data_IF_751164899850
#
_entry.id   IF_751164899850
#
_cell.length_a   1.000
_cell.length_b   1.000
_cell.length_c   1.000
_cell.angle_alpha   90.00
_cell.angle_beta   90.00
_cell.angle_gamma   90.00
#
_symmetry.space_group_name_H-M   'P 1'
#
loop_
_entity.id
_entity.type
_entity.pdbx_description
1 polymer ?
2 non-polymer ?
3 non-polymer ?
4 non-polymer ?
#
# COMPACT_ATOMS: atom_id res chain seq x y z
N UNK A 1 -13.94 -24.07 -21.26
CA UNK A 1 -13.86 -22.78 -20.79
C UNK A 1 -12.44 -22.49 -20.65
N UNK A 2 -12.12 -21.18 -20.45
CA UNK A 2 -11.10 -20.65 -19.43
C UNK A 2 -11.51 -20.67 -17.93
N UNK A 3 -12.12 -19.56 -17.47
CA UNK A 3 -12.62 -19.43 -16.12
C UNK A 3 -14.13 -19.23 -16.13
N UNK A 4 -14.72 -19.03 -14.96
CA UNK A 4 -16.17 -19.13 -14.81
C UNK A 4 -16.80 -17.82 -14.34
N UNK A 5 -17.33 -17.06 -15.28
CA UNK A 5 -17.99 -15.79 -14.98
C UNK A 5 -19.27 -15.97 -14.13
N UNK A 6 -19.29 -15.39 -12.94
CA UNK A 6 -20.47 -15.40 -12.10
C UNK A 6 -21.18 -14.04 -12.06
N UNK A 7 -22.09 -13.87 -11.09
CA UNK A 7 -22.73 -12.57 -10.87
C UNK A 7 -21.76 -11.58 -10.23
N UNK A 8 -21.08 -12.04 -9.18
CA UNK A 8 -20.16 -11.18 -8.42
C UNK A 8 -18.77 -11.77 -8.20
N UNK A 9 -18.27 -12.51 -9.20
CA UNK A 9 -16.96 -13.16 -9.13
C UNK A 9 -16.52 -13.71 -10.48
N UNK A 10 -15.23 -13.97 -10.62
CA UNK A 10 -14.68 -14.64 -11.81
C UNK A 10 -13.54 -15.58 -11.37
N UNK A 11 -13.45 -16.76 -11.97
CA UNK A 11 -12.46 -17.74 -11.57
C UNK A 11 -11.63 -18.20 -12.77
N UNK A 12 -10.31 -18.39 -12.56
CA UNK A 12 -9.38 -18.94 -13.58
C UNK A 12 -9.34 -20.47 -13.63
N UNK A 13 -10.51 -21.08 -13.63
CA UNK A 13 -10.63 -22.53 -13.65
C UNK A 13 -11.82 -22.99 -14.49
N UNK A 14 -11.54 -23.91 -15.40
CA UNK A 14 -12.52 -24.45 -16.36
C UNK A 14 -13.75 -25.05 -15.68
N UNK A 15 -14.95 -24.49 -15.95
CA UNK A 15 -16.21 -25.15 -15.54
C UNK A 15 -16.62 -26.22 -16.57
N UNK A 16 -15.70 -26.58 -17.47
CA UNK A 16 -15.91 -27.71 -18.42
C UNK A 16 -16.05 -29.07 -17.69
N UNK A 17 -15.52 -29.12 -16.48
CA UNK A 17 -15.67 -30.25 -15.58
C UNK A 17 -16.92 -30.11 -14.70
N UNK A 18 -17.43 -28.88 -14.60
CA UNK A 18 -18.59 -28.55 -13.78
C UNK A 18 -18.19 -28.11 -12.39
N UNK A 19 -16.98 -28.51 -12.02
CA UNK A 19 -16.46 -28.43 -10.65
C UNK A 19 -16.51 -27.04 -9.98
N UNK A 20 -16.62 -25.98 -10.77
CA UNK A 20 -16.56 -24.64 -10.20
C UNK A 20 -17.75 -24.24 -9.28
N UNK A 21 -17.44 -24.05 -8.00
CA UNK A 21 -18.37 -23.47 -7.04
C UNK A 21 -18.12 -21.97 -6.96
N UNK A 22 -18.92 -21.30 -6.15
CA UNK A 22 -18.76 -19.87 -5.96
C UNK A 22 -17.94 -19.55 -4.71
N UNK A 23 -17.04 -18.57 -4.81
CA UNK A 23 -16.27 -18.01 -3.68
C UNK A 23 -17.11 -17.28 -2.64
N UNK A 24 -18.43 -17.44 -2.65
CA UNK A 24 -19.21 -16.89 -1.56
C UNK A 24 -20.14 -17.97 -0.99
N UNK A 25 -19.95 -19.22 -1.43
CA UNK A 25 -20.79 -20.36 -1.00
C UNK A 25 -20.09 -21.63 -0.47
N UNK A 26 -18.98 -22.03 -1.09
CA UNK A 26 -18.23 -23.22 -0.63
C UNK A 26 -16.79 -23.30 -1.19
N UNK A 27 -15.88 -24.01 -0.46
CA UNK A 27 -14.42 -24.14 -0.71
C UNK A 27 -13.97 -24.13 -2.15
N UNK A 28 -12.82 -23.49 -2.38
CA UNK A 28 -12.17 -23.51 -3.67
C UNK A 28 -10.98 -24.46 -3.62
N UNK A 29 -11.10 -25.50 -2.78
CA UNK A 29 -10.03 -26.48 -2.64
C UNK A 29 -9.65 -27.07 -4.00
N UNK A 30 -10.59 -26.98 -4.93
CA UNK A 30 -10.37 -27.43 -6.29
C UNK A 30 -9.49 -26.49 -7.15
N UNK A 31 -8.71 -25.59 -6.52
CA UNK A 31 -7.91 -24.61 -7.27
C UNK A 31 -6.40 -24.83 -7.19
N UNK A 32 -5.91 -25.10 -5.97
CA UNK A 32 -4.54 -25.53 -5.74
C UNK A 32 -4.62 -26.68 -4.74
N UNK A 33 -3.53 -26.94 -4.03
CA UNK A 33 -3.59 -27.99 -3.02
C UNK A 33 -4.07 -27.45 -1.68
N UNK A 34 -4.98 -28.17 -1.02
CA UNK A 34 -5.41 -27.82 0.33
C UNK A 34 -4.25 -27.76 1.32
N UNK A 35 -3.04 -28.09 0.86
CA UNK A 35 -1.85 -27.75 1.61
C UNK A 35 -1.44 -26.30 1.31
N UNK A 36 -1.64 -25.89 0.05
CA UNK A 36 -1.29 -24.54 -0.41
C UNK A 36 -2.18 -23.47 0.18
N UNK A 37 -3.46 -23.81 0.37
CA UNK A 37 -4.42 -22.85 0.90
C UNK A 37 -4.04 -22.47 2.30
N UNK A 38 -3.50 -23.44 3.03
CA UNK A 38 -2.96 -23.19 4.36
C UNK A 38 -1.79 -22.18 4.34
N UNK A 39 -0.98 -22.25 3.28
CA UNK A 39 0.18 -21.35 3.10
C UNK A 39 -0.17 -19.86 3.09
N UNK A 40 -1.28 -19.51 2.44
CA UNK A 40 -1.79 -18.15 2.51
C UNK A 40 -2.00 -17.80 3.96
N UNK A 41 -2.91 -18.52 4.61
CA UNK A 41 -3.25 -18.29 6.00
C UNK A 41 -2.04 -18.22 6.93
N UNK A 42 -1.02 -19.04 6.67
CA UNK A 42 0.23 -19.02 7.46
C UNK A 42 1.03 -17.72 7.27
N UNK A 43 1.31 -17.38 6.00
CA UNK A 43 1.90 -16.11 5.63
C UNK A 43 1.16 -14.91 6.29
N UNK A 44 -0.16 -14.91 6.11
CA UNK A 44 -1.03 -13.86 6.60
C UNK A 44 -0.90 -13.69 8.10
N UNK A 45 -0.64 -14.78 8.79
CA UNK A 45 -0.54 -14.75 10.24
C UNK A 45 0.71 -14.02 10.74
N UNK A 46 1.84 -14.28 10.10
CA UNK A 46 3.08 -13.58 10.43
C UNK A 46 2.89 -12.10 10.18
N UNK A 47 2.38 -11.76 9.01
CA UNK A 47 2.17 -10.37 8.68
C UNK A 47 1.20 -9.71 9.64
N UNK A 48 0.22 -10.46 10.11
CA UNK A 48 -0.63 -9.98 11.20
C UNK A 48 0.16 -9.88 12.52
N UNK A 49 1.01 -10.86 12.79
CA UNK A 49 1.77 -10.87 14.04
C UNK A 49 3.02 -10.00 13.98
N UNK A 50 3.24 -9.36 12.84
CA UNK A 50 4.41 -8.52 12.64
C UNK A 50 3.99 -7.07 12.61
N UNK A 51 3.05 -6.75 11.74
CA UNK A 51 2.64 -5.38 11.54
C UNK A 51 2.06 -4.75 12.80
N UNK A 52 1.33 -5.55 13.59
CA UNK A 52 0.61 -5.05 14.74
C UNK A 52 1.51 -4.26 15.69
N UNK A 53 2.61 -4.87 16.19
CA UNK A 53 3.46 -4.10 17.09
C UNK A 53 4.37 -3.12 16.36
N UNK A 54 5.08 -3.58 15.34
CA UNK A 54 6.03 -2.69 14.68
C UNK A 54 5.34 -1.45 14.08
N UNK A 55 4.03 -1.53 13.88
CA UNK A 55 3.25 -0.35 13.53
C UNK A 55 2.55 0.26 14.72
N UNK A 56 2.28 -0.53 15.75
CA UNK A 56 1.71 0.02 16.97
C UNK A 56 2.79 0.79 17.72
N UNK A 57 4.03 0.33 17.61
CA UNK A 57 5.07 0.88 18.45
C UNK A 57 5.42 2.26 17.97
N UNK A 58 5.39 2.44 16.66
CA UNK A 58 5.76 3.71 16.07
C UNK A 58 4.65 4.72 16.28
N UNK A 59 3.40 4.26 16.14
CA UNK A 59 2.25 5.11 16.41
C UNK A 59 2.18 5.50 17.88
N UNK A 60 3.23 5.22 18.64
CA UNK A 60 3.19 5.53 20.05
C UNK A 60 4.48 6.14 20.53
N UNK A 61 5.60 5.65 20.03
CA UNK A 61 6.87 6.33 20.25
C UNK A 61 6.63 7.80 19.98
N UNK A 62 5.89 8.09 18.91
CA UNK A 62 5.62 9.46 18.47
C UNK A 62 4.59 10.21 19.33
N UNK A 63 3.40 9.62 19.53
CA UNK A 63 2.35 10.25 20.31
C UNK A 63 2.90 10.66 21.68
N UNK A 64 3.81 9.81 22.19
CA UNK A 64 4.54 10.02 23.44
C UNK A 64 5.64 11.08 23.28
N UNK A 65 6.66 10.76 22.48
CA UNK A 65 7.83 11.62 22.36
C UNK A 65 7.59 13.01 21.80
N UNK A 66 8.47 13.93 22.21
CA UNK A 66 8.23 15.35 22.07
C UNK A 66 8.83 15.95 20.81
N UNK A 67 10.14 16.10 20.81
CA UNK A 67 10.90 16.61 19.67
C UNK A 67 10.41 16.10 18.33
N UNK A 68 9.70 14.97 18.36
CA UNK A 68 9.25 14.27 17.15
C UNK A 68 8.05 14.92 16.49
N UNK A 69 8.18 16.16 16.05
CA UNK A 69 7.08 16.88 15.43
C UNK A 69 7.50 17.47 14.09
N UNK A 70 8.32 16.72 13.36
CA UNK A 70 8.77 17.12 12.03
C UNK A 70 7.93 16.44 10.98
N UNK A 71 7.88 17.02 9.77
CA UNK A 71 7.02 16.60 8.65
C UNK A 71 7.14 15.11 8.27
N UNK A 72 8.29 14.50 8.53
CA UNK A 72 8.54 13.08 8.22
C UNK A 72 7.98 12.21 9.30
N UNK A 73 8.08 12.71 10.54
CA UNK A 73 7.58 12.03 11.72
C UNK A 73 6.06 11.79 11.62
N UNK A 74 5.39 12.77 11.00
CA UNK A 74 3.95 12.74 10.68
C UNK A 74 3.58 11.69 9.63
N UNK A 75 4.26 11.72 8.49
CA UNK A 75 3.93 10.82 7.39
C UNK A 75 4.23 9.38 7.79
N UNK A 76 5.34 9.18 8.48
CA UNK A 76 5.66 7.87 9.01
C UNK A 76 4.79 7.52 10.20
N UNK A 77 4.13 8.53 10.78
CA UNK A 77 3.07 8.26 11.74
C UNK A 77 1.70 8.16 11.05
N UNK A 78 1.67 8.47 9.76
CA UNK A 78 0.45 8.38 8.98
C UNK A 78 0.34 6.97 8.39
N UNK A 79 1.46 6.42 7.95
CA UNK A 79 1.51 5.03 7.60
C UNK A 79 1.24 4.23 8.84
N UNK A 80 1.71 4.74 9.98
CA UNK A 80 1.54 4.06 11.28
C UNK A 80 0.10 3.68 11.60
N UNK A 81 -0.82 4.52 11.15
CA UNK A 81 -2.22 4.21 11.34
C UNK A 81 -2.75 3.43 10.14
N UNK A 82 -2.36 3.86 8.94
CA UNK A 82 -2.85 3.26 7.70
C UNK A 82 -2.63 1.76 7.71
N UNK A 83 -1.50 1.37 8.27
CA UNK A 83 -1.06 -0.02 8.24
C UNK A 83 -1.88 -0.89 9.19
N UNK A 84 -2.26 -0.33 10.34
CA UNK A 84 -3.05 -1.07 11.32
C UNK A 84 -4.46 -1.26 10.84
N UNK A 85 -4.90 -0.35 9.97
CA UNK A 85 -6.17 -0.50 9.23
C UNK A 85 -6.11 -1.64 8.21
N UNK A 86 -4.96 -1.86 7.62
CA UNK A 86 -4.82 -3.01 6.78
C UNK A 86 -4.97 -4.22 7.65
N UNK A 87 -4.20 -4.24 8.73
CA UNK A 87 -4.09 -5.42 9.58
C UNK A 87 -5.41 -5.83 10.23
N UNK A 88 -6.07 -4.90 10.92
CA UNK A 88 -7.26 -5.29 11.62
C UNK A 88 -8.48 -5.24 10.74
N UNK A 89 -8.38 -4.47 9.67
CA UNK A 89 -9.44 -4.42 8.68
C UNK A 89 -9.27 -5.51 7.64
N UNK A 90 -8.28 -5.31 6.78
CA UNK A 90 -8.00 -6.27 5.74
C UNK A 90 -7.59 -7.61 6.30
N UNK A 91 -6.42 -7.66 6.92
CA UNK A 91 -5.71 -8.93 7.11
C UNK A 91 -6.45 -10.02 7.90
N UNK A 92 -7.03 -9.65 9.04
CA UNK A 92 -7.79 -10.59 9.86
C UNK A 92 -8.84 -11.34 9.04
N UNK A 93 -9.57 -10.59 8.22
CA UNK A 93 -10.63 -11.09 7.34
C UNK A 93 -10.08 -11.86 6.16
N UNK A 94 -8.93 -11.42 5.66
CA UNK A 94 -8.27 -12.05 4.52
C UNK A 94 -7.67 -13.42 4.93
N UNK A 95 -7.11 -13.49 6.13
CA UNK A 95 -6.56 -14.72 6.69
C UNK A 95 -7.64 -15.75 6.96
N UNK A 96 -8.57 -15.38 7.84
CA UNK A 96 -9.68 -16.22 8.25
C UNK A 96 -10.34 -16.91 7.02
N UNK A 97 -10.30 -16.22 5.90
CA UNK A 97 -10.81 -16.70 4.64
C UNK A 97 -10.04 -17.90 4.10
N UNK A 98 -8.71 -17.80 4.08
CA UNK A 98 -7.83 -18.85 3.55
C UNK A 98 -7.82 -20.18 4.31
N UNK A 99 -8.28 -20.17 5.55
CA UNK A 99 -8.42 -21.40 6.29
C UNK A 99 -9.64 -22.13 5.74
N UNK A 100 -10.60 -21.35 5.28
CA UNK A 100 -11.83 -21.91 4.75
C UNK A 100 -11.74 -22.21 3.26
N UNK A 101 -10.67 -21.71 2.62
CA UNK A 101 -10.46 -21.90 1.19
C UNK A 101 -11.50 -21.19 0.34
N UNK A 102 -12.00 -20.06 0.83
CA UNK A 102 -13.08 -19.27 0.23
C UNK A 102 -13.69 -18.33 1.28
N UNK A 103 -14.30 -17.24 0.82
CA UNK A 103 -14.91 -16.26 1.73
C UNK A 103 -16.16 -16.83 2.40
N UNK A 104 -16.20 -16.81 3.73
CA UNK A 104 -17.44 -17.20 4.41
C UNK A 104 -18.35 -15.99 4.54
N UNK A 105 -17.74 -14.82 4.73
CA UNK A 105 -18.46 -13.60 5.14
C UNK A 105 -19.41 -12.97 4.08
N UNK A 106 -19.51 -13.57 2.90
CA UNK A 106 -20.29 -12.98 1.82
C UNK A 106 -19.45 -11.91 1.15
N UNK A 107 -20.02 -11.17 0.17
CA UNK A 107 -19.23 -10.08 -0.43
C UNK A 107 -19.03 -8.98 0.59
N UNK A 108 -19.92 -9.00 1.58
CA UNK A 108 -19.85 -8.11 2.72
C UNK A 108 -18.51 -8.24 3.50
N UNK A 109 -17.72 -9.27 3.16
CA UNK A 109 -16.41 -9.44 3.75
C UNK A 109 -15.31 -9.02 2.80
N UNK A 110 -15.47 -9.37 1.52
CA UNK A 110 -14.53 -9.02 0.45
C UNK A 110 -14.46 -7.51 0.18
N UNK A 111 -15.21 -6.75 0.96
CA UNK A 111 -15.16 -5.30 0.91
C UNK A 111 -14.07 -4.76 1.78
N UNK A 112 -14.09 -5.16 3.04
CA UNK A 112 -13.02 -4.78 3.95
C UNK A 112 -11.70 -5.22 3.34
N UNK A 113 -11.61 -6.51 3.04
CA UNK A 113 -10.38 -7.12 2.50
C UNK A 113 -9.77 -6.27 1.39
N UNK A 114 -10.50 -6.21 0.28
CA UNK A 114 -10.06 -5.44 -0.87
C UNK A 114 -9.90 -3.99 -0.48
N UNK A 115 -10.97 -3.44 0.08
CA UNK A 115 -10.98 -2.04 0.46
C UNK A 115 -9.76 -1.63 1.27
N UNK A 116 -9.59 -2.27 2.43
CA UNK A 116 -8.59 -1.86 3.40
C UNK A 116 -7.18 -2.14 2.99
N UNK A 117 -6.97 -2.26 1.70
CA UNK A 117 -5.69 -2.71 1.17
C UNK A 117 -5.37 -1.80 0.03
N UNK A 118 -6.37 -1.64 -0.84
CA UNK A 118 -6.42 -0.56 -1.80
C UNK A 118 -6.08 0.67 -1.01
N UNK A 119 -6.92 0.91 -0.02
CA UNK A 119 -6.72 1.99 0.92
C UNK A 119 -5.27 2.20 1.33
N UNK A 120 -4.70 1.19 1.99
CA UNK A 120 -3.36 1.29 2.53
C UNK A 120 -2.28 1.56 1.50
N UNK A 121 -2.45 0.97 0.32
CA UNK A 121 -1.55 1.23 -0.79
C UNK A 121 -1.59 2.70 -1.20
N UNK A 122 -2.81 3.25 -1.27
CA UNK A 122 -3.02 4.61 -1.72
C UNK A 122 -2.53 5.68 -0.74
N UNK A 123 -2.68 5.42 0.56
CA UNK A 123 -2.10 6.33 1.57
C UNK A 123 -0.58 6.27 1.52
N UNK A 124 -0.06 5.10 1.15
CA UNK A 124 1.35 4.92 0.95
C UNK A 124 1.79 5.70 -0.27
N UNK A 125 1.20 5.42 -1.42
CA UNK A 125 1.54 6.11 -2.66
C UNK A 125 1.45 7.60 -2.49
N UNK A 126 0.36 8.08 -1.89
CA UNK A 126 0.23 9.53 -1.73
C UNK A 126 1.17 10.12 -0.66
N UNK A 127 1.36 9.39 0.45
CA UNK A 127 2.31 9.79 1.51
C UNK A 127 3.72 9.88 0.98
N UNK A 128 3.89 9.58 -0.30
CA UNK A 128 5.19 9.64 -0.90
C UNK A 128 5.30 10.92 -1.67
N UNK A 129 4.23 11.22 -2.40
CA UNK A 129 4.13 12.48 -3.12
C UNK A 129 4.35 13.65 -2.13
N UNK A 130 3.61 13.66 -1.02
CA UNK A 130 3.76 14.72 -0.05
C UNK A 130 5.14 14.64 0.56
N UNK A 131 5.73 13.45 0.57
CA UNK A 131 7.08 13.31 1.07
C UNK A 131 8.05 13.85 0.06
N UNK A 132 7.78 13.56 -1.21
CA UNK A 132 8.61 14.01 -2.33
C UNK A 132 8.60 15.54 -2.46
N UNK A 133 7.40 16.10 -2.58
CA UNK A 133 7.23 17.52 -2.51
C UNK A 133 8.03 18.11 -1.34
N UNK A 134 7.87 17.58 -0.13
CA UNK A 134 8.59 18.11 1.03
C UNK A 134 10.08 18.21 0.74
N UNK A 135 10.64 17.14 0.19
CA UNK A 135 12.09 17.07 -0.07
C UNK A 135 12.52 18.10 -1.09
N UNK A 136 11.69 18.30 -2.11
CA UNK A 136 11.94 19.32 -3.12
C UNK A 136 11.96 20.71 -2.48
N UNK A 137 10.92 21.00 -1.71
CA UNK A 137 10.78 22.30 -1.08
C UNK A 137 11.89 22.52 -0.06
N UNK A 138 12.40 21.43 0.49
CA UNK A 138 13.42 21.53 1.53
C UNK A 138 14.84 21.46 0.97
N UNK A 139 15.14 20.43 0.17
CA UNK A 139 16.51 20.27 -0.32
C UNK A 139 16.94 21.37 -1.32
N UNK A 140 16.43 21.38 -2.55
CA UNK A 140 16.79 22.44 -3.50
C UNK A 140 15.81 23.62 -3.44
N UNK A 141 15.70 24.19 -2.24
CA UNK A 141 14.73 25.24 -1.92
C UNK A 141 14.34 26.12 -3.11
N UNK A 142 13.04 26.10 -3.46
CA UNK A 142 12.40 27.12 -4.30
C UNK A 142 12.65 28.57 -3.81
N UNK A 143 11.62 29.38 -3.52
CA UNK A 143 11.89 30.78 -3.12
C UNK A 143 12.02 31.02 -1.60
N UNK A 144 11.07 31.74 -1.00
CA UNK A 144 11.26 32.23 0.38
C UNK A 144 10.92 31.25 1.54
N UNK A 145 10.65 31.82 2.72
CA UNK A 145 10.55 31.03 3.95
C UNK A 145 9.24 31.18 4.75
N UNK A 146 8.19 30.56 4.19
CA UNK A 146 7.04 30.09 4.94
C UNK A 146 7.37 28.60 5.12
N UNK A 147 8.66 28.29 5.25
CA UNK A 147 9.13 26.92 5.45
C UNK A 147 8.17 26.15 6.36
N UNK A 148 7.75 24.97 5.91
CA UNK A 148 6.69 24.17 6.57
C UNK A 148 6.39 24.50 8.03
N UNK A 149 5.18 24.99 8.29
CA UNK A 149 4.67 25.00 9.65
C UNK A 149 4.19 23.59 9.92
N UNK A 150 4.17 23.18 11.19
CA UNK A 150 3.59 21.89 11.55
C UNK A 150 2.23 21.84 10.85
N UNK A 151 1.72 23.02 10.51
CA UNK A 151 0.46 23.21 9.78
C UNK A 151 0.47 22.53 8.43
N UNK A 152 1.39 22.95 7.58
CA UNK A 152 1.46 22.42 6.22
C UNK A 152 1.54 20.89 6.21
N UNK A 153 2.10 20.35 7.30
CA UNK A 153 2.18 18.91 7.49
C UNK A 153 0.79 18.28 7.61
N UNK A 154 -0.05 18.86 8.47
CA UNK A 154 -1.43 18.43 8.55
C UNK A 154 -2.07 18.43 7.16
N UNK A 155 -2.15 19.61 6.53
CA UNK A 155 -2.74 19.76 5.19
C UNK A 155 -2.21 18.66 4.25
N UNK A 156 -1.02 18.16 4.54
CA UNK A 156 -0.43 17.10 3.73
C UNK A 156 -0.97 15.74 4.14
N UNK A 157 -1.01 15.49 5.43
CA UNK A 157 -1.38 14.18 5.92
C UNK A 157 -2.85 13.96 5.63
N UNK A 158 -3.65 15.00 5.87
CA UNK A 158 -5.07 14.97 5.59
C UNK A 158 -5.28 14.80 4.11
N UNK A 159 -4.39 15.42 3.35
CA UNK A 159 -4.36 15.26 1.90
C UNK A 159 -4.38 13.79 1.44
N UNK A 160 -3.52 12.94 2.01
CA UNK A 160 -3.38 11.57 1.54
C UNK A 160 -4.69 10.80 1.70
N UNK A 161 -5.21 10.78 2.92
CA UNK A 161 -6.49 10.15 3.23
C UNK A 161 -7.59 10.51 2.25
N UNK A 162 -7.64 11.78 1.88
CA UNK A 162 -8.64 12.24 0.94
C UNK A 162 -8.45 11.57 -0.39
N UNK A 163 -7.44 12.02 -1.13
CA UNK A 163 -6.99 11.36 -2.36
C UNK A 163 -7.06 9.81 -2.36
N UNK A 164 -6.49 9.20 -1.33
CA UNK A 164 -6.55 7.74 -1.16
C UNK A 164 -7.97 7.15 -1.01
N UNK A 165 -8.94 7.94 -0.53
CA UNK A 165 -10.33 7.48 -0.42
C UNK A 165 -11.10 7.68 -1.72
N UNK A 166 -10.64 8.64 -2.52
CA UNK A 166 -11.20 8.92 -3.84
C UNK A 166 -10.94 7.76 -4.81
N UNK A 167 -10.16 6.78 -4.34
CA UNK A 167 -9.86 5.58 -5.10
C UNK A 167 -10.57 4.34 -4.53
N UNK A 168 -10.43 4.14 -3.22
CA UNK A 168 -10.98 2.97 -2.53
C UNK A 168 -12.52 2.99 -2.37
N UNK A 169 -13.10 4.14 -2.02
CA UNK A 169 -14.54 4.27 -1.77
C UNK A 169 -15.46 3.99 -2.96
N UNK A 170 -15.20 4.62 -4.13
CA UNK A 170 -16.08 4.47 -5.31
C UNK A 170 -16.47 3.02 -5.64
N UNK A 171 -15.50 2.09 -5.71
CA UNK A 171 -15.81 0.69 -6.06
C UNK A 171 -16.76 0.10 -5.04
N UNK A 172 -16.69 0.67 -3.84
CA UNK A 172 -17.54 0.27 -2.73
C UNK A 172 -18.99 0.71 -2.91
N UNK A 173 -19.20 1.89 -3.50
CA UNK A 173 -20.55 2.39 -3.76
C UNK A 173 -21.09 1.82 -5.08
N UNK A 174 -20.21 1.19 -5.85
CA UNK A 174 -20.56 0.71 -7.16
C UNK A 174 -20.13 1.66 -8.26
N UNK A 175 -18.95 2.28 -8.10
CA UNK A 175 -18.16 2.68 -9.27
C UNK A 175 -17.03 1.69 -9.32
N UNK A 176 -17.33 0.53 -9.91
CA UNK A 176 -16.51 -0.69 -9.82
C UNK A 176 -17.01 -1.61 -8.69
N UNK A 177 -16.12 -2.38 -8.08
CA UNK A 177 -16.53 -3.38 -7.12
C UNK A 177 -15.40 -4.27 -6.68
N UNK A 178 -15.38 -4.58 -5.38
CA UNK A 178 -14.41 -5.51 -4.82
C UNK A 178 -14.83 -6.96 -5.09
N UNK A 179 -13.94 -7.70 -5.76
CA UNK A 179 -14.21 -9.04 -6.29
C UNK A 179 -13.00 -9.93 -6.03
N UNK A 180 -13.21 -11.23 -5.69
CA UNK A 180 -12.10 -12.18 -5.40
C UNK A 180 -11.04 -12.37 -6.51
N UNK A 181 -9.76 -12.19 -6.15
CA UNK A 181 -8.63 -12.41 -7.06
C UNK A 181 -8.01 -13.80 -6.87
N UNK A 182 -7.39 -14.28 -7.95
CA UNK A 182 -6.54 -15.45 -7.88
C UNK A 182 -7.13 -16.67 -7.20
N UNK A 183 -6.64 -16.95 -5.99
CA UNK A 183 -7.09 -18.11 -5.20
C UNK A 183 -8.33 -17.78 -4.37
N UNK A 184 -8.94 -16.64 -4.67
CA UNK A 184 -10.15 -16.20 -3.99
C UNK A 184 -9.94 -16.13 -2.48
N UNK A 185 -8.89 -15.45 -2.06
CA UNK A 185 -8.64 -15.19 -0.65
C UNK A 185 -8.11 -13.78 -0.52
N UNK A 186 -8.12 -13.09 -1.65
CA UNK A 186 -7.75 -11.67 -1.75
C UNK A 186 -8.77 -11.04 -2.67
N UNK A 187 -9.24 -9.85 -2.31
CA UNK A 187 -10.15 -9.11 -3.16
C UNK A 187 -9.56 -7.80 -3.64
N UNK A 188 -9.65 -7.56 -4.95
CA UNK A 188 -9.12 -6.34 -5.53
C UNK A 188 -9.90 -5.94 -6.77
N UNK A 189 -10.13 -4.63 -6.88
CA UNK A 189 -10.78 -4.00 -8.04
C UNK A 189 -11.10 -4.90 -9.24
N UNK A 190 -12.37 -4.96 -9.63
CA UNK A 190 -12.84 -5.83 -10.72
C UNK A 190 -12.16 -5.53 -12.08
N UNK A 191 -10.96 -6.08 -12.29
CA UNK A 191 -10.26 -5.99 -13.58
C UNK A 191 -10.75 -7.09 -14.50
N UNK A 192 -11.69 -7.90 -14.00
CA UNK A 192 -12.04 -9.15 -14.66
C UNK A 192 -13.25 -9.02 -15.61
N UNK A 193 -14.43 -8.75 -15.08
CA UNK A 193 -15.62 -8.64 -15.92
C UNK A 193 -15.62 -7.32 -16.69
N UNK A 194 -16.21 -7.30 -17.90
CA UNK A 194 -16.53 -6.01 -18.49
C UNK A 194 -17.81 -5.45 -17.85
N UNK A 195 -18.44 -6.22 -16.95
CA UNK A 195 -19.63 -5.79 -16.20
C UNK A 195 -19.96 -4.33 -16.33
N UNK A 196 -21.21 -4.08 -16.73
CA UNK A 196 -21.60 -2.77 -17.22
C UNK A 196 -22.16 -1.81 -16.13
N UNK A 197 -22.96 -2.33 -15.20
CA UNK A 197 -23.65 -1.52 -14.17
C UNK A 197 -22.73 -0.77 -13.16
N UNK A 198 -21.43 -0.77 -13.42
CA UNK A 198 -20.43 -0.11 -12.58
C UNK A 198 -19.45 0.65 -13.47
N UNK A 199 -19.76 0.64 -14.76
CA UNK A 199 -18.96 1.30 -15.79
C UNK A 199 -17.50 0.89 -15.61
N UNK A 200 -17.32 -0.31 -15.08
CA UNK A 200 -16.01 -0.87 -14.79
C UNK A 200 -14.82 -0.21 -15.46
N UNK A 201 -14.65 -0.48 -16.76
CA UNK A 201 -13.47 -0.02 -17.51
C UNK A 201 -13.12 1.47 -17.26
N UNK A 202 -14.14 2.30 -17.03
CA UNK A 202 -13.89 3.67 -16.63
C UNK A 202 -13.11 3.68 -15.33
N UNK A 203 -13.78 3.38 -14.22
CA UNK A 203 -13.14 3.44 -12.90
C UNK A 203 -11.74 2.86 -12.90
N UNK A 204 -11.54 1.72 -13.56
CA UNK A 204 -10.24 1.07 -13.59
C UNK A 204 -9.19 1.95 -14.27
N UNK A 205 -9.55 2.55 -15.41
CA UNK A 205 -8.64 3.51 -16.05
C UNK A 205 -8.66 4.86 -15.34
N UNK A 206 -9.71 5.14 -14.57
CA UNK A 206 -9.68 6.26 -13.62
C UNK A 206 -8.55 6.01 -12.63
N UNK A 207 -8.67 4.90 -11.91
CA UNK A 207 -7.79 4.56 -10.78
C UNK A 207 -6.33 4.49 -11.16
N UNK A 208 -6.06 4.20 -12.42
CA UNK A 208 -4.69 4.20 -12.90
C UNK A 208 -4.16 5.59 -13.12
N UNK A 209 -4.73 6.29 -14.08
CA UNK A 209 -4.29 7.65 -14.39
C UNK A 209 -4.01 8.56 -13.16
N UNK A 210 -4.93 8.60 -12.20
CA UNK A 210 -4.77 9.53 -11.08
C UNK A 210 -4.24 8.91 -9.77
N UNK A 211 -4.33 7.60 -9.68
CA UNK A 211 -3.85 6.90 -8.48
C UNK A 211 -2.68 5.96 -8.78
N UNK A 212 -2.02 6.26 -9.90
CA UNK A 212 -0.81 5.57 -10.33
C UNK A 212 0.10 6.47 -11.15
N UNK A 213 -0.26 6.70 -12.41
CA UNK A 213 0.48 7.63 -13.25
C UNK A 213 0.77 8.90 -12.48
N UNK A 214 -0.23 9.77 -12.36
CA UNK A 214 -0.01 11.09 -11.79
C UNK A 214 0.82 11.02 -10.51
N UNK A 215 0.33 10.28 -9.50
CA UNK A 215 1.07 10.13 -8.25
C UNK A 215 2.55 9.89 -8.50
N UNK A 216 2.86 9.01 -9.44
CA UNK A 216 4.25 8.72 -9.76
C UNK A 216 4.93 9.89 -10.47
N UNK A 217 4.29 10.41 -11.49
CA UNK A 217 4.82 11.52 -12.27
C UNK A 217 5.27 12.69 -11.39
N UNK A 218 4.50 12.97 -10.35
CA UNK A 218 4.90 14.01 -9.41
C UNK A 218 6.13 13.54 -8.67
N UNK A 219 6.02 12.36 -8.04
CA UNK A 219 7.14 11.69 -7.38
C UNK A 219 8.39 11.71 -8.26
N UNK A 220 8.29 11.24 -9.50
CA UNK A 220 9.43 11.15 -10.41
C UNK A 220 10.08 12.50 -10.74
N UNK A 221 9.27 13.53 -11.01
CA UNK A 221 9.83 14.88 -11.23
C UNK A 221 10.76 15.30 -10.08
N UNK A 222 10.33 15.03 -8.85
CA UNK A 222 11.12 15.34 -7.66
C UNK A 222 12.26 14.34 -7.48
N UNK A 223 12.18 13.18 -8.14
CA UNK A 223 13.14 12.11 -7.89
C UNK A 223 14.57 12.50 -8.24
N UNK A 224 14.79 12.74 -9.52
CA UNK A 224 16.10 13.17 -10.00
C UNK A 224 16.51 14.41 -9.25
N UNK A 225 15.65 15.44 -9.29
CA UNK A 225 15.93 16.71 -8.65
C UNK A 225 16.63 16.52 -7.29
N UNK A 226 16.49 15.34 -6.71
CA UNK A 226 17.17 15.00 -5.47
C UNK A 226 18.62 14.53 -5.74
N UNK A 227 19.33 15.30 -6.58
CA UNK A 227 20.75 15.09 -6.85
C UNK A 227 21.41 16.42 -7.31
N UNK A 228 20.66 17.52 -7.23
CA UNK A 228 21.08 18.88 -7.68
C UNK A 228 21.84 19.66 -6.59
N UNK A 229 21.34 19.61 -5.35
CA UNK A 229 21.96 20.31 -4.22
C UNK A 229 22.90 19.39 -3.42
N UNK A 230 22.74 18.07 -3.59
CA UNK A 230 23.69 17.10 -3.07
C UNK A 230 25.09 17.36 -3.71
N UNK A 231 25.25 18.51 -4.38
CA UNK A 231 26.42 18.87 -5.23
C UNK A 231 26.78 20.38 -5.30
N UNK A 232 26.41 21.03 -6.42
CA UNK A 232 26.86 22.40 -6.76
C UNK A 232 26.04 23.54 -6.15
N UNK A 233 24.71 23.44 -6.27
CA UNK A 233 23.83 24.33 -5.50
C UNK A 233 23.90 23.96 -4.00
N UNK A 234 25.06 23.42 -3.59
CA UNK A 234 25.40 23.16 -2.19
C UNK A 234 26.84 23.61 -1.95
N UNK A 235 27.74 23.24 -2.85
CA UNK A 235 29.09 23.78 -2.89
C UNK A 235 28.99 25.31 -3.01
N UNK A 236 28.00 25.78 -3.77
CA UNK A 236 27.71 27.23 -3.92
C UNK A 236 26.74 27.76 -2.84
N UNK A 237 25.55 27.18 -2.74
CA UNK A 237 24.61 27.55 -1.69
C UNK A 237 25.13 27.08 -0.32
N UNK A 238 25.75 27.99 0.41
CA UNK A 238 26.48 27.68 1.64
C UNK A 238 25.59 27.27 2.83
N UNK A 239 25.24 25.98 2.84
CA UNK A 239 24.46 25.32 3.88
C UNK A 239 25.43 24.52 4.79
N UNK A 240 25.52 24.87 6.07
CA UNK A 240 26.50 24.21 6.95
C UNK A 240 26.46 22.68 6.78
N UNK A 241 27.59 22.09 6.42
CA UNK A 241 27.66 20.65 6.14
C UNK A 241 27.34 19.80 7.37
N UNK A 242 26.81 20.44 8.41
CA UNK A 242 26.17 19.75 9.54
C UNK A 242 24.70 19.48 9.16
N UNK A 243 24.19 20.27 8.23
CA UNK A 243 22.84 20.10 7.67
C UNK A 243 22.90 19.27 6.38
N UNK A 244 23.95 19.45 5.58
CA UNK A 244 24.20 18.52 4.49
C UNK A 244 24.65 17.17 5.06
N UNK A 245 23.96 16.74 6.11
CA UNK A 245 24.30 15.51 6.83
C UNK A 245 23.01 14.87 7.34
N UNK A 246 22.22 15.61 8.09
CA UNK A 246 20.94 15.13 8.61
C UNK A 246 19.89 15.17 7.51
N UNK A 247 20.00 16.18 6.66
CA UNK A 247 19.08 16.40 5.55
C UNK A 247 19.42 15.53 4.35
N UNK A 248 20.71 15.25 4.16
CA UNK A 248 21.11 14.31 3.14
C UNK A 248 20.86 12.88 3.64
N UNK A 249 20.37 12.75 4.88
CA UNK A 249 19.98 11.46 5.44
C UNK A 249 18.51 11.16 5.21
N UNK A 250 17.67 12.19 5.41
CA UNK A 250 16.26 12.12 5.10
C UNK A 250 16.05 11.78 3.60
N UNK A 251 16.87 12.39 2.75
CA UNK A 251 16.79 12.16 1.31
C UNK A 251 17.09 10.70 0.92
N UNK A 252 17.95 10.02 1.68
CA UNK A 252 18.26 8.63 1.36
C UNK A 252 17.06 7.74 1.63
N UNK A 253 16.55 7.84 2.85
CA UNK A 253 15.36 7.14 3.30
C UNK A 253 14.20 7.30 2.33
N UNK A 254 13.83 8.55 2.06
CA UNK A 254 12.71 8.79 1.16
C UNK A 254 12.95 8.03 -0.13
N UNK A 255 14.12 8.27 -0.73
CA UNK A 255 14.56 7.63 -1.97
C UNK A 255 14.36 6.12 -1.93
N UNK A 256 14.59 5.55 -0.75
CA UNK A 256 14.53 4.11 -0.49
C UNK A 256 13.10 3.62 -0.25
N UNK A 257 12.27 4.50 0.31
CA UNK A 257 10.84 4.21 0.49
C UNK A 257 10.09 4.21 -0.83
N UNK A 258 10.64 4.95 -1.78
CA UNK A 258 10.19 4.92 -3.15
C UNK A 258 10.50 3.55 -3.75
N UNK A 259 11.77 3.26 -4.00
CA UNK A 259 12.20 1.93 -4.45
C UNK A 259 11.39 0.83 -3.75
N UNK A 260 11.38 0.89 -2.42
CA UNK A 260 10.59 -0.01 -1.60
C UNK A 260 9.16 -0.17 -2.13
N UNK A 261 8.52 0.95 -2.45
CA UNK A 261 7.16 0.94 -2.99
C UNK A 261 7.10 0.18 -4.33
N UNK A 262 7.99 0.53 -5.25
CA UNK A 262 7.97 0.01 -6.62
C UNK A 262 8.40 -1.44 -6.70
N UNK A 263 9.27 -1.84 -5.78
CA UNK A 263 9.63 -3.25 -5.62
C UNK A 263 8.41 -4.07 -5.16
N UNK A 264 7.67 -3.50 -4.21
CA UNK A 264 6.57 -4.19 -3.54
C UNK A 264 5.29 -4.15 -4.35
N UNK A 265 5.00 -2.97 -4.90
CA UNK A 265 3.70 -2.69 -5.47
C UNK A 265 3.61 -2.92 -6.97
N UNK A 266 4.71 -2.77 -7.68
CA UNK A 266 4.70 -2.83 -9.14
C UNK A 266 4.27 -4.17 -9.70
N UNK A 267 4.74 -5.28 -9.09
CA UNK A 267 4.33 -6.60 -9.58
C UNK A 267 2.83 -6.87 -9.56
N UNK A 268 2.08 -6.25 -8.65
CA UNK A 268 0.64 -6.45 -8.60
C UNK A 268 -0.04 -5.90 -9.83
N UNK A 269 0.34 -4.67 -10.18
CA UNK A 269 -0.25 -4.01 -11.32
C UNK A 269 0.27 -4.61 -12.63
N UNK A 270 1.42 -5.26 -12.56
CA UNK A 270 1.94 -6.02 -13.69
C UNK A 270 0.83 -6.93 -14.19
N UNK A 271 0.17 -7.58 -13.26
CA UNK A 271 -0.89 -8.53 -13.60
C UNK A 271 -2.22 -7.82 -13.75
N UNK A 272 -2.63 -7.13 -12.69
CA UNK A 272 -3.88 -6.38 -12.69
C UNK A 272 -4.08 -5.80 -14.10
N UNK A 273 -3.05 -5.12 -14.59
CA UNK A 273 -3.10 -4.49 -15.90
C UNK A 273 -3.20 -5.51 -17.02
N UNK A 274 -2.26 -6.45 -17.06
CA UNK A 274 -2.25 -7.42 -18.15
C UNK A 274 -3.63 -8.02 -18.32
N UNK A 275 -4.19 -8.49 -17.20
CA UNK A 275 -5.55 -9.01 -17.12
C UNK A 275 -6.54 -8.12 -17.89
N UNK A 276 -6.61 -6.86 -17.49
CA UNK A 276 -7.58 -5.88 -17.99
C UNK A 276 -7.62 -5.82 -19.52
N UNK A 277 -6.44 -5.92 -20.13
CA UNK A 277 -6.32 -5.79 -21.58
C UNK A 277 -6.36 -7.14 -22.31
N UNK A 278 -5.59 -8.12 -21.83
CA UNK A 278 -5.69 -9.49 -22.33
C UNK A 278 -6.78 -10.24 -21.61
N UNK A 279 -7.92 -9.59 -21.41
CA UNK A 279 -9.08 -10.18 -20.72
C UNK A 279 -9.60 -11.48 -21.40
N UNK A 280 -9.57 -12.59 -20.67
CA UNK A 280 -10.04 -13.87 -21.18
C UNK A 280 -9.00 -14.66 -21.94
N UNK A 281 -7.73 -14.29 -21.77
CA UNK A 281 -6.63 -15.09 -22.27
C UNK A 281 -6.22 -15.97 -21.11
N UNK A 282 -6.30 -17.28 -21.31
CA UNK A 282 -6.26 -18.22 -20.20
C UNK A 282 -5.10 -18.05 -19.23
N UNK A 283 -5.40 -18.24 -17.94
CA UNK A 283 -4.42 -18.03 -16.85
C UNK A 283 -4.85 -18.70 -15.54
N UNK A 284 -3.87 -18.96 -14.65
CA UNK A 284 -4.09 -19.76 -13.45
C UNK A 284 -4.37 -19.01 -12.14
N UNK A 285 -4.82 -19.76 -11.10
CA UNK A 285 -5.14 -19.05 -9.85
C UNK A 285 -3.89 -18.76 -9.03
N UNK A 286 -2.71 -18.86 -9.64
CA UNK A 286 -1.49 -18.46 -8.97
C UNK A 286 -0.93 -17.24 -9.72
N UNK A 287 -1.54 -16.95 -10.87
CA UNK A 287 -1.13 -15.82 -11.70
C UNK A 287 -1.23 -14.51 -10.90
N UNK A 288 -2.40 -14.28 -10.30
CA UNK A 288 -2.61 -13.06 -9.52
C UNK A 288 -2.60 -13.27 -8.01
N UNK A 289 -2.31 -14.49 -7.56
CA UNK A 289 -2.25 -14.72 -6.13
C UNK A 289 -0.92 -14.28 -5.48
N UNK A 290 0.19 -14.60 -6.14
CA UNK A 290 1.51 -14.20 -5.62
C UNK A 290 1.63 -12.67 -5.45
N UNK A 291 1.57 -11.91 -6.56
CA UNK A 291 1.70 -10.45 -6.52
C UNK A 291 0.84 -9.83 -5.43
N UNK A 292 -0.39 -10.31 -5.29
CA UNK A 292 -1.31 -9.81 -4.27
C UNK A 292 -0.77 -10.05 -2.87
N UNK A 293 -0.61 -11.30 -2.49
CA UNK A 293 -0.18 -11.58 -1.13
C UNK A 293 1.22 -11.04 -0.82
N UNK A 294 2.05 -10.94 -1.85
CA UNK A 294 3.39 -10.38 -1.73
C UNK A 294 3.37 -8.91 -1.47
N UNK A 295 2.73 -8.19 -2.38
CA UNK A 295 2.61 -6.73 -2.28
C UNK A 295 1.90 -6.33 -0.98
N UNK A 296 1.32 -7.30 -0.30
CA UNK A 296 0.56 -7.06 0.92
C UNK A 296 1.48 -6.73 2.12
N UNK A 297 2.79 -6.81 1.94
CA UNK A 297 3.76 -6.43 2.99
C UNK A 297 3.84 -4.93 3.21
N UNK A 298 3.15 -4.21 2.33
CA UNK A 298 3.13 -2.75 2.35
C UNK A 298 2.73 -2.23 3.74
N UNK A 299 2.24 -3.16 4.55
CA UNK A 299 1.73 -2.86 5.87
C UNK A 299 2.70 -3.36 6.94
N UNK A 300 3.99 -3.27 6.65
CA UNK A 300 4.96 -3.82 7.57
C UNK A 300 6.25 -3.08 7.50
N UNK A 301 6.69 -2.83 6.27
CA UNK A 301 8.08 -2.50 6.03
C UNK A 301 8.43 -1.03 6.18
N UNK A 302 7.49 -0.13 5.92
CA UNK A 302 7.83 1.30 6.02
C UNK A 302 8.29 1.78 7.41
N UNK A 303 7.60 1.33 8.47
CA UNK A 303 8.03 1.66 9.84
C UNK A 303 9.39 1.08 10.18
N UNK A 304 9.79 0.04 9.46
CA UNK A 304 11.06 -0.64 9.68
C UNK A 304 12.22 0.08 8.97
N UNK A 305 12.03 0.41 7.69
CA UNK A 305 12.97 1.23 6.93
C UNK A 305 13.32 2.43 7.78
N UNK A 306 12.28 2.87 8.49
CA UNK A 306 12.27 4.01 9.39
C UNK A 306 13.11 3.80 10.64
N UNK A 307 13.02 2.62 11.22
CA UNK A 307 13.87 2.28 12.37
C UNK A 307 15.28 2.05 11.86
N UNK A 308 15.39 1.62 10.61
CA UNK A 308 16.69 1.30 10.03
C UNK A 308 17.43 2.47 9.36
N UNK A 309 16.76 3.55 9.02
CA UNK A 309 17.50 4.65 8.38
C UNK A 309 17.21 6.01 8.99
N UNK A 310 16.73 6.00 10.22
CA UNK A 310 16.43 7.24 10.91
C UNK A 310 16.87 7.20 12.36
N UNK A 311 18.07 7.72 12.60
CA UNK A 311 18.75 7.52 13.88
C UNK A 311 18.09 8.24 15.03
N UNK A 312 17.83 9.52 14.88
CA UNK A 312 17.16 10.21 15.96
C UNK A 312 16.01 9.33 16.41
N UNK A 313 15.14 8.97 15.47
CA UNK A 313 13.93 8.21 15.78
C UNK A 313 14.24 6.92 16.52
N UNK A 314 15.08 6.11 15.91
CA UNK A 314 15.50 4.83 16.45
C UNK A 314 15.96 4.94 17.91
N UNK A 315 16.50 6.10 18.27
CA UNK A 315 17.02 6.30 19.61
C UNK A 315 15.95 6.61 20.62
N UNK A 316 14.87 7.23 20.15
CA UNK A 316 13.70 7.40 20.99
C UNK A 316 12.97 6.09 21.11
N UNK A 317 13.06 5.34 20.03
CA UNK A 317 12.41 4.05 19.97
C UNK A 317 12.92 3.11 21.05
N UNK A 318 14.23 3.18 21.32
CA UNK A 318 14.88 2.36 22.36
C UNK A 318 14.74 2.97 23.75
N UNK A 319 14.59 4.29 23.77
CA UNK A 319 14.41 5.04 25.00
C UNK A 319 13.09 4.59 25.60
N UNK A 320 12.05 4.65 24.76
CA UNK A 320 10.74 4.14 25.10
C UNK A 320 10.82 2.75 25.76
N UNK A 321 11.28 1.78 24.97
CA UNK A 321 11.31 0.36 25.34
C UNK A 321 12.28 0.04 26.47
N UNK A 322 13.32 0.83 26.62
CA UNK A 322 14.29 0.53 27.65
C UNK A 322 14.07 1.29 28.96
N UNK A 323 13.04 2.13 28.99
CA UNK A 323 12.70 2.91 30.18
C UNK A 323 13.81 3.91 30.49
N UNK A 324 13.47 5.19 30.51
CA UNK A 324 14.52 6.20 30.61
C UNK A 324 15.34 6.20 29.34
N UNK A 325 16.56 5.64 29.38
CA UNK A 325 17.40 5.64 28.19
C UNK A 325 18.09 4.29 27.82
N UNK A 326 19.01 4.34 26.84
CA UNK A 326 19.64 3.13 26.26
C UNK A 326 20.40 2.29 27.39
N UNK A 327 21.71 2.84 27.93
#
# INVERSE_FOLDING_TARGET
MCGTEGPNFYVPFSNKTGVVRSPFEAPQYYLAEPWQFSMLAAYMFLLIMLGFPINFLTLYVTVQHKKLRTPLNYILLNLAVADLFMVFGGFTTTLYTSLHGYFVFGPTGCNLEGFFATLGGEIALWSLVVLAIERYVVVCKPMSNFRFGENHAIMGVAFTWVMALACAAPPLVGWSRYIPEGMQCSCGIDYYTPHEETNNESFVIYMFVVHFIIPLIVIFFCYGQLVFTVKEAAAQQQESATTQKAEKEVTRMVIIMVIAFLICWLPYAGVAFYIFTHQGSCFGPIFMTIPAFFAKTSAVYNPVIYIMMNKQFRNCMVTTLCCGKNPLGDDEASTTVSKTETSQVAPA
#
